data_IF_097884914991
#
_entry.id   IF_097884914991
#
_cell.length_a   1.000
_cell.length_b   1.000
_cell.length_c   1.000
_cell.angle_alpha   90.00
_cell.angle_beta   90.00
_cell.angle_gamma   90.00
#
_symmetry.space_group_name_H-M   'P 1'
#
loop_
_entity.id
_entity.type
_entity.pdbx_description
1 polymer ?
#
# COMPACT_ATOMS: atom_id res chain seq x y z
N UNK A 1 -8.04 15.76 16.91
CA UNK A 1 -8.22 15.00 16.01
C UNK A 1 -7.98 15.06 14.37
N UNK A 2 -8.92 16.38 13.98
CA UNK A 2 -8.61 17.10 12.82
C UNK A 2 -7.12 17.78 12.75
N UNK A 3 -6.57 18.31 13.49
CA UNK A 3 -5.15 18.84 13.75
C UNK A 3 -4.33 18.04 12.92
N UNK A 4 -4.17 17.02 13.91
CA UNK A 4 -3.23 15.78 13.25
C UNK A 4 -3.77 15.37 11.97
N UNK A 5 -4.80 14.70 11.87
CA UNK A 5 -5.09 14.27 10.06
C UNK A 5 -4.58 15.53 9.10
N UNK A 6 -4.84 16.73 9.14
CA UNK A 6 -4.43 17.88 8.27
C UNK A 6 -2.71 17.89 8.40
N UNK A 7 -2.02 17.45 9.52
CA UNK A 7 -0.66 17.79 9.48
C UNK A 7 -0.49 16.27 8.65
N UNK A 8 -0.68 15.25 9.02
CA UNK A 8 -0.54 13.78 8.12
C UNK A 8 -0.58 14.50 6.54
N UNK A 9 -2.04 14.65 6.18
CA UNK A 9 -2.27 15.53 4.85
C UNK A 9 -1.37 16.30 3.93
N UNK A 10 -0.89 17.38 4.66
CA UNK A 10 -0.19 18.26 4.28
C UNK A 10 1.32 17.79 4.48
N UNK A 11 1.85 17.15 5.92
CA UNK A 11 3.12 16.73 5.57
C UNK A 11 3.48 15.47 4.07
N UNK A 12 2.46 14.68 4.37
CA UNK A 12 2.55 13.34 3.36
C UNK A 12 2.66 13.99 1.98
N UNK A 13 1.55 15.12 1.56
CA UNK A 13 1.85 15.48 0.44
C UNK A 13 2.81 16.55 0.08
N UNK A 14 3.08 17.41 1.04
CA UNK A 14 5.04 18.13 0.83
C UNK A 14 5.98 17.12 0.69
N UNK A 15 6.04 15.90 1.38
CA UNK A 15 6.84 15.02 0.87
C UNK A 15 6.80 14.17 -0.26
N UNK A 16 5.38 13.97 -0.79
CA UNK A 16 5.36 12.90 -2.00
C UNK A 16 5.48 13.65 -3.04
N UNK A 17 5.82 15.20 -2.91
CA UNK A 17 6.23 16.45 -4.00
C UNK A 17 7.24 16.51 -4.01
N UNK A 18 8.46 16.37 -2.61
CA UNK A 18 9.52 16.53 -2.78
C UNK A 18 10.00 15.12 -3.39
N UNK A 19 9.65 14.14 -2.90
CA UNK A 19 10.42 12.80 -3.67
C UNK A 19 10.03 12.78 -5.06
N UNK A 20 8.86 12.98 -5.69
CA UNK A 20 8.64 12.74 -7.03
C UNK A 20 9.95 13.70 -7.69
N UNK A 21 10.61 14.70 -7.02
CA UNK A 21 11.66 15.90 -7.87
C UNK A 21 12.53 14.81 -7.59
N UNK A 22 12.95 13.99 -7.07
CA UNK A 22 13.98 12.77 -6.92
C UNK A 22 14.03 11.89 -7.62
N UNK A 23 12.93 11.73 -8.43
CA UNK A 23 12.75 10.69 -9.38
C UNK A 23 11.86 9.32 -8.56
N UNK A 24 11.86 9.56 -7.44
CA UNK A 24 11.75 8.45 -6.62
C UNK A 24 9.77 8.08 -6.25
N UNK A 25 9.71 6.70 -6.60
CA UNK A 25 8.53 6.15 -6.43
C UNK A 25 7.60 7.70 -5.55
N UNK A 26 6.38 8.18 -5.37
CA UNK A 26 5.81 8.95 -4.98
C UNK A 26 5.40 7.97 -3.70
N UNK A 27 4.81 6.54 -3.38
CA UNK A 27 4.25 5.96 -2.61
C UNK A 27 5.50 5.64 -1.21
N UNK A 28 6.76 5.66 -1.89
CA UNK A 28 7.90 5.85 -0.34
C UNK A 28 8.11 7.41 -0.51
N UNK A 29 7.74 7.88 -0.78
CA UNK A 29 7.37 9.67 0.25
C UNK A 29 6.46 9.29 1.27
N UNK A 30 5.28 8.91 0.91
CA UNK A 30 4.32 8.61 1.77
C UNK A 30 4.63 7.56 3.02
N UNK A 31 5.03 6.60 2.48
CA UNK A 31 5.71 5.99 4.21
C UNK A 31 6.48 6.37 4.83
N UNK A 32 7.37 6.75 3.96
CA UNK A 32 8.42 7.74 5.09
C UNK A 32 8.26 8.95 5.71
N UNK A 33 7.33 9.63 5.55
CA UNK A 33 6.09 10.43 5.61
C UNK A 33 5.47 9.86 7.42
N UNK A 34 5.10 8.71 6.93
CA UNK A 34 4.19 7.87 8.15
C UNK A 34 5.21 7.15 9.39
N UNK A 35 6.17 6.75 8.80
CA UNK A 35 6.74 6.47 9.67
C UNK A 35 7.52 7.49 10.41
N UNK A 36 7.88 8.57 9.92
CA UNK A 36 8.73 9.53 10.98
C UNK A 36 7.60 10.37 11.62
N UNK A 37 6.29 10.41 10.70
CA UNK A 37 5.59 11.35 11.91
C UNK A 37 4.57 10.07 12.26
N UNK A 38 4.93 8.99 12.28
CA UNK A 38 4.40 7.50 13.32
C UNK A 38 4.50 7.78 14.80
N UNK A 39 3.70 7.21 15.14
CA UNK A 39 3.63 7.31 16.75
C UNK A 39 5.38 6.56 17.54
N UNK A 40 6.06 6.23 16.65
CA UNK A 40 7.48 6.33 17.40
C UNK A 40 8.38 7.65 17.13
N UNK A 41 7.89 8.47 16.63
CA UNK A 41 8.78 9.48 16.71
C UNK A 41 7.64 10.65 17.00
N UNK A 42 6.90 10.84 16.99
CA UNK A 42 5.64 12.21 17.24
C UNK A 42 4.79 11.92 18.36
N UNK A 43 4.14 10.60 18.82
CA UNK A 43 3.04 10.18 19.60
C UNK A 43 1.74 11.32 19.08
N UNK A 44 2.07 11.65 18.04
CA UNK A 44 0.43 12.39 17.57
C UNK A 44 -0.37 11.82 16.59
N UNK A 45 -0.29 10.51 16.92
CA UNK A 45 -1.14 9.75 16.04
C UNK A 45 -2.26 8.91 17.83
N UNK A 46 -3.02 9.37 17.68
CA UNK A 46 -4.35 9.24 18.69
C UNK A 46 -4.49 7.43 18.33
N UNK A 47 -4.22 6.55 19.78
CA UNK A 47 -4.77 5.22 19.27
C UNK A 47 -6.13 4.43 18.60
N UNK A 48 -7.23 6.28 18.45
CA UNK A 48 -8.50 6.13 17.74
C UNK A 48 -7.86 5.44 16.84
N UNK A 49 -6.59 5.98 15.95
CA UNK A 49 -6.88 5.75 14.44
C UNK A 49 -6.26 4.53 14.36
N UNK A 50 -5.17 3.80 15.33
CA UNK A 50 -4.69 2.94 15.28
C UNK A 50 -5.30 1.79 15.38
N UNK A 51 -6.36 1.98 16.12
CA UNK A 51 -7.74 0.80 15.78
C UNK A 51 -8.15 1.00 14.96
N UNK A 52 -9.18 2.24 14.07
CA UNK A 52 -9.55 2.28 13.08
C UNK A 52 -9.00 1.56 11.79
N UNK A 53 -7.14 1.61 12.22
CA UNK A 53 -6.47 1.48 10.49
C UNK A 53 -7.01 -0.01 9.98
N UNK A 54 -7.70 -1.16 11.08
CA UNK A 54 -8.16 -2.43 10.49
C UNK A 54 -8.70 -2.06 9.33
N UNK A 55 -9.62 -1.26 9.80
CA UNK A 55 -11.08 -0.81 8.93
C UNK A 55 -10.53 0.02 7.64
N UNK A 56 -9.76 1.36 8.03
CA UNK A 56 -8.75 2.10 6.61
C UNK A 56 -8.23 1.00 5.64
N UNK A 57 -7.29 0.12 6.40
CA UNK A 57 -6.79 -0.72 5.19
C UNK A 57 -7.60 -1.68 4.63
N UNK A 58 -8.55 -2.33 4.93
CA UNK A 58 -9.86 -3.13 4.30
C UNK A 58 -10.19 -2.29 3.34
N UNK A 59 -11.10 -0.96 3.34
CA UNK A 59 -11.47 -0.19 2.34
C UNK A 59 -10.42 0.06 1.89
N UNK A 60 -9.02 0.65 1.52
CA UNK A 60 -8.16 0.93 1.37
C UNK A 60 -7.39 -0.36 -0.13
N UNK A 61 -7.43 -1.27 0.45
CA UNK A 61 -7.38 -2.58 -0.59
C UNK A 61 -8.49 -2.81 -1.71
N UNK A 62 -9.64 -2.71 -0.77
CA UNK A 62 -11.30 -2.77 -1.70
C UNK A 62 -10.97 -1.67 -2.71
N UNK A 63 -10.90 -0.54 -2.78
CA UNK A 63 -10.64 0.71 -3.53
C UNK A 63 -8.90 0.18 -4.52
N UNK A 64 -7.95 -0.05 -4.22
CA UNK A 64 -6.92 -0.68 -4.57
C UNK A 64 -7.75 -1.73 -5.64
N UNK A 65 -8.17 -2.77 -5.28
CA UNK A 65 -8.67 -4.07 -6.36
C UNK A 65 -9.80 -3.78 -7.31
N UNK A 66 -10.60 -2.65 -6.46
CA UNK A 66 -11.50 -2.47 -7.72
C UNK A 66 -10.78 -1.68 -9.07
N UNK A 67 -9.78 -0.36 -8.27
CA UNK A 67 -9.25 0.58 -9.23
C UNK A 67 -8.41 -0.63 -10.19
N UNK A 68 -7.87 -1.52 -10.01
CA UNK A 68 -6.90 -2.96 -11.16
C UNK A 68 -8.10 -3.32 -11.65
N UNK A 69 -9.28 -4.17 -11.05
CA UNK A 69 -10.06 -4.29 -12.24
C UNK A 69 -10.81 -3.47 -13.20
N UNK A 70 -11.24 -1.89 -12.59
CA UNK A 70 -12.22 -1.59 -13.47
C UNK A 70 -10.60 -0.95 -15.09
N UNK A 71 -9.64 -0.42 -14.34
CA UNK A 71 -8.26 -0.42 -15.41
C UNK A 71 -8.42 -1.48 -15.72
N UNK A 72 -8.72 -2.65 -16.03
CA UNK A 72 -8.27 -4.09 -17.16
C UNK A 72 -8.86 -4.68 -18.30
N UNK A 73 -7.98 -4.64 -18.95
CA UNK A 73 -8.64 -4.81 -20.34
C UNK A 73 -8.91 -6.00 -21.06
N UNK A 74 -10.45 -6.53 -20.94
CA UNK A 74 -10.63 -7.75 -21.15
C UNK A 74 -9.92 -8.64 -22.28
N UNK A 75 -9.62 -7.71 -23.50
CA UNK A 75 -8.93 -8.43 -24.38
C UNK A 75 -7.59 -8.94 -23.98
N UNK A 76 -7.04 -7.83 -23.73
CA UNK A 76 -5.25 -8.33 -23.14
C UNK A 76 -5.66 -9.45 -22.29
N UNK A 77 -6.43 -9.27 -21.39
CA UNK A 77 -6.37 -10.62 -20.22
C UNK A 77 -7.01 -11.48 -20.98
N UNK A 78 -7.70 -11.72 -21.99
CA UNK A 78 -7.81 -12.88 -22.53
C UNK A 78 -6.39 -13.45 -23.66
N UNK A 79 -5.77 -12.67 -23.77
CA UNK A 79 -4.87 -13.18 -24.42
C UNK A 79 -3.68 -13.40 -23.22
N UNK A 80 -3.43 -13.10 -22.16
CA UNK A 80 -2.38 -13.14 -21.11
C UNK A 80 -2.50 -13.62 -20.39
N UNK A 81 -3.86 -14.28 -20.00
CA UNK A 81 -4.83 -14.83 -18.86
C UNK A 81 -4.30 -16.22 -18.44
N UNK A 82 -3.43 -16.89 -19.48
CA UNK A 82 -3.13 -18.03 -19.69
C UNK A 82 -1.48 -18.21 -18.44
N UNK A 83 -0.71 -17.21 -18.98
CA UNK A 83 0.45 -17.21 -18.53
C UNK A 83 0.20 -16.42 -16.89
N UNK A 84 -0.67 -15.46 -17.12
CA UNK A 84 -1.27 -14.77 -15.72
C UNK A 84 -1.78 -15.96 -14.56
N UNK A 85 -2.41 -16.48 -14.85
CA UNK A 85 -3.23 -18.13 -14.18
C UNK A 85 -1.80 -18.72 -13.27
N UNK A 86 -1.09 -18.95 -14.41
CA UNK A 86 0.16 -19.76 -14.33
C UNK A 86 1.17 -18.80 -13.08
N UNK A 87 1.34 -17.58 -13.37
CA UNK A 87 2.58 -16.66 -12.32
C UNK A 87 1.71 -16.34 -11.14
N UNK A 88 0.00 -16.60 -10.70
CA UNK A 88 0.15 -16.43 -9.84
C UNK A 88 -0.39 -17.56 -9.03
N UNK A 89 -0.49 -18.93 -9.41
CA UNK A 89 -1.20 -20.04 -8.86
C UNK A 89 0.31 -20.95 -8.48
N UNK A 90 1.09 -21.01 -9.34
CA UNK A 90 2.41 -21.76 -9.59
C UNK A 90 3.45 -21.36 -8.51
N UNK A 91 3.90 -20.05 -8.35
CA UNK A 91 5.04 -19.22 -7.26
C UNK A 91 4.22 -19.42 -5.77
N UNK A 92 2.74 -19.07 -6.19
CA UNK A 92 1.93 -19.03 -4.60
C UNK A 92 2.23 -20.41 -3.57
N UNK A 93 1.98 -21.56 -4.82
CA UNK A 93 1.62 -22.83 -4.07
C UNK A 93 2.77 -23.51 -3.88
N UNK A 94 4.22 -22.68 -4.42
CA UNK A 94 5.31 -23.17 -4.42
C UNK A 94 5.77 -22.62 -2.63
N UNK A 95 5.53 -20.92 -2.45
CA UNK A 95 6.02 -20.47 -1.40
C UNK A 95 5.00 -20.59 -0.01
N UNK A 96 3.89 -21.84 -0.54
CA UNK A 96 3.12 -22.13 0.48
C UNK A 96 3.64 -23.33 0.69
N UNK A 97 3.75 -24.30 0.06
CA UNK A 97 4.07 -25.53 0.08
C UNK A 97 5.96 -25.93 0.60
N UNK A 98 6.48 -24.76 0.15
CA UNK A 98 7.97 -24.94 1.18
C UNK A 98 8.14 -23.99 2.80
N UNK A 99 8.14 -24.76 3.64
CA UNK A 99 8.25 -23.93 5.05
C UNK A 99 8.79 -22.70 5.03
N UNK A 100 8.50 -21.57 4.98
CA UNK A 100 8.79 -20.67 5.22
C UNK A 100 9.48 -19.96 6.48
N UNK A 101 10.35 -20.86 6.29
CA UNK A 101 10.97 -20.71 8.31
C UNK A 101 12.28 -20.26 7.78
N UNK A 102 12.92 -19.64 6.59
CA UNK A 102 14.38 -18.74 6.45
C UNK A 102 14.14 -17.41 5.71
N UNK A 103 13.62 -16.69 5.70
CA UNK A 103 13.40 -15.28 4.81
C UNK A 103 12.43 -14.22 5.43
N UNK A 104 12.05 -14.49 6.85
CA UNK A 104 11.48 -13.07 7.63
C UNK A 104 13.14 -13.47 9.32
#
# INVERSE_FOLDING_TARGET
MLLSIALILLVGMSASWICKKIKLPGLLGMLATGIVLGPYVLNLIASSILNISSELRKIALIIILTRAGLGLDITGLKKIGRPAILMCFLPASFEIGLPQSHWF
#
